data_IF_187865763705
#
_entry.id   IF_187865763705
#
_cell.length_a   1.000
_cell.length_b   1.000
_cell.length_c   1.000
_cell.angle_alpha   90.00
_cell.angle_beta   90.00
_cell.angle_gamma   90.00
#
_symmetry.space_group_name_H-M   'P 1'
#
loop_
_entity.id
_entity.type
_entity.pdbx_description
1 polymer ?
#
# COMPACT_ATOMS: atom_id res chain seq x y z
N UNK A 1 18.43 2.36 -6.59
CA UNK A 1 17.10 2.71 -6.58
C UNK A 1 16.15 2.26 -5.91
N UNK A 2 16.37 0.88 -5.49
CA UNK A 2 15.94 0.58 -5.27
C UNK A 2 15.62 0.18 -3.16
N UNK A 3 16.82 0.23 -2.66
CA UNK A 3 17.34 0.04 -1.54
C UNK A 3 16.39 1.58 -0.93
N UNK A 4 15.88 2.25 -1.65
CA UNK A 4 15.53 3.35 -0.43
C UNK A 4 14.12 3.57 -0.76
N UNK A 5 13.44 2.94 -2.05
CA UNK A 5 12.24 2.66 -1.86
C UNK A 5 11.74 1.30 -0.06
N UNK A 6 12.55 0.54 -0.30
CA UNK A 6 12.36 -0.63 0.77
C UNK A 6 12.49 0.08 2.06
N UNK A 7 13.64 1.44 2.43
CA UNK A 7 13.52 1.72 3.47
C UNK A 7 12.53 2.20 3.97
N UNK A 8 11.84 3.67 2.79
CA UNK A 8 10.65 4.10 3.09
C UNK A 8 9.69 2.95 3.30
N UNK A 9 9.12 1.95 2.62
CA UNK A 9 8.06 1.05 3.43
C UNK A 9 8.27 0.84 4.70
N UNK A 10 10.03 0.20 4.84
CA UNK A 10 9.89 -0.09 6.72
C UNK A 10 9.59 1.18 7.35
N UNK A 11 10.06 2.36 7.41
CA UNK A 11 9.45 3.32 8.18
C UNK A 11 7.89 3.66 8.43
N UNK A 12 7.13 3.38 7.54
CA UNK A 12 5.70 3.36 6.95
C UNK A 12 5.32 1.91 8.02
N UNK A 13 6.14 0.97 8.04
CA UNK A 13 5.39 0.09 8.52
C UNK A 13 5.95 0.20 9.90
N UNK A 14 6.89 0.71 10.64
CA UNK A 14 7.12 1.06 11.49
C UNK A 14 6.31 1.96 12.36
N UNK A 15 6.38 2.77 11.89
CA UNK A 15 5.42 4.30 12.45
C UNK A 15 4.04 3.70 12.21
N UNK A 16 3.53 2.15 11.43
CA UNK A 16 2.07 2.09 11.79
C UNK A 16 0.85 2.94 10.54
N UNK A 17 1.68 3.85 9.83
CA UNK A 17 0.73 4.14 8.96
C UNK A 17 0.08 3.78 7.87
N UNK A 18 -1.07 3.94 7.33
CA UNK A 18 -2.19 3.29 6.86
C UNK A 18 -1.10 3.57 5.47
N UNK A 19 -1.12 2.31 4.49
CA UNK A 19 -0.50 2.63 2.84
C UNK A 19 -1.07 1.83 2.29
N UNK A 20 -1.40 2.01 0.96
CA UNK A 20 -1.97 0.96 -0.57
C UNK A 20 -0.80 1.49 -1.45
N UNK A 21 -0.44 0.39 -1.96
CA UNK A 21 0.47 0.54 -3.29
C UNK A 21 -0.41 0.97 -4.49
N UNK A 22 -0.02 1.31 -5.16
CA UNK A 22 -0.59 2.02 -6.57
C UNK A 22 0.39 2.15 -7.82
N UNK A 23 0.26 0.89 -8.64
CA UNK A 23 0.70 0.43 -9.29
C UNK A 23 0.94 0.08 -10.76
N UNK A 24 1.88 0.13 -11.95
CA UNK A 24 1.21 -0.32 -12.57
C UNK A 24 1.57 -1.51 -13.39
N UNK A 25 1.95 -2.45 -12.53
CA UNK A 25 2.17 -3.94 -12.64
C UNK A 25 1.20 -4.76 -11.99
N UNK A 26 0.78 -5.30 -11.94
CA UNK A 26 -0.03 -6.33 -10.84
C UNK A 26 0.88 -7.23 -9.86
N UNK A 27 0.36 -7.81 -8.62
CA UNK A 27 1.22 -7.87 -7.49
C UNK A 27 1.89 -8.70 -7.50
N UNK A 28 2.51 -9.22 -8.67
CA UNK A 28 3.77 -10.16 -9.04
C UNK A 28 5.06 -9.09 -8.71
N UNK A 29 4.59 -8.17 -8.39
CA UNK A 29 6.32 -7.34 -8.52
C UNK A 29 6.19 -6.76 -6.95
N UNK A 30 5.41 -7.15 -6.15
CA UNK A 30 5.38 -6.81 -5.18
C UNK A 30 6.73 -7.97 -3.87
N UNK A 31 7.22 -7.73 -3.17
CA UNK A 31 7.95 -8.71 -2.47
C UNK A 31 7.24 -9.37 -1.56
N UNK A 32 7.24 -10.55 -1.49
CA UNK A 32 6.62 -11.41 -0.48
C UNK A 32 6.42 -10.59 1.28
N UNK A 33 7.08 -9.92 1.53
CA UNK A 33 7.02 -8.81 2.70
C UNK A 33 5.91 -8.10 2.97
N UNK A 34 5.06 -7.54 1.25
CA UNK A 34 4.17 -6.42 1.07
C UNK A 34 2.91 -7.60 0.43
N UNK A 35 2.72 -8.58 0.25
CA UNK A 35 1.95 -9.31 -0.22
C UNK A 35 0.81 -8.80 0.04
N UNK A 36 0.80 -9.02 1.60
CA UNK A 36 -0.67 -8.41 2.58
C UNK A 36 -0.89 -7.33 2.87
N UNK A 37 -0.02 -6.35 2.10
CA UNK A 37 -0.97 -4.81 1.64
C UNK A 37 -1.48 -4.71 0.68
N UNK A 38 -2.32 -3.81 0.63
CA UNK A 38 -3.04 -3.29 -0.55
C UNK A 38 -2.54 -2.77 -1.86
N UNK A 39 -3.07 -3.13 -2.60
CA UNK A 39 -2.75 -2.40 -3.58
C UNK A 39 -3.71 -2.37 -4.69
N UNK A 40 -3.45 -0.73 -5.64
CA UNK A 40 -4.36 -0.96 -6.93
C UNK A 40 -3.31 -1.09 -7.82
N UNK A 41 -4.61 -1.50 -9.28
CA UNK A 41 -3.25 -1.14 -10.96
C UNK A 41 -3.83 0.07 -10.76
N UNK A 42 -2.95 0.54 -11.68
CA UNK A 42 -3.10 1.75 -12.55
C UNK A 42 -3.85 1.49 -13.79
N UNK A 43 -4.64 2.01 -14.33
CA UNK A 43 -4.91 3.19 -13.64
C UNK A 43 -5.95 3.10 -12.88
N UNK A 44 -6.06 4.27 -12.06
CA UNK A 44 -6.54 3.76 -10.31
C UNK A 44 -7.92 4.77 -10.54
N UNK A 45 -9.38 3.88 -10.50
CA UNK A 45 -10.49 4.75 -10.42
C UNK A 45 -10.48 5.60 -8.92
N UNK A 46 -11.18 6.74 -9.16
CA UNK A 46 -11.15 7.82 -7.96
C UNK A 46 -12.02 6.72 -6.86
N UNK A 47 -13.35 6.58 -7.21
CA UNK A 47 -14.16 5.78 -6.42
C UNK A 47 -13.50 4.60 -5.48
N UNK A 48 -12.33 3.80 -6.32
CA UNK A 48 -11.67 2.67 -5.74
C UNK A 48 -10.87 3.12 -4.89
N UNK A 49 -10.22 4.45 -5.29
CA UNK A 49 -9.41 4.84 -3.80
C UNK A 49 -9.56 5.78 -3.08
N UNK A 50 -11.13 6.31 -2.71
CA UNK A 50 -11.58 6.96 -1.52
C UNK A 50 -11.81 5.47 -0.93
N UNK A 51 -12.56 4.03 -1.30
CA UNK A 51 -13.11 2.87 -0.61
C UNK A 51 -11.78 2.19 -0.05
N UNK A 52 -10.51 2.27 -0.50
CA UNK A 52 -9.59 1.42 0.15
C UNK A 52 -9.35 2.70 1.13
N UNK A 53 -9.16 3.89 0.98
CA UNK A 53 -8.95 5.20 1.91
C UNK A 53 -9.63 4.53 3.03
N UNK A 54 -10.83 4.73 3.53
CA UNK A 54 -12.11 4.85 4.37
C UNK A 54 -11.57 3.28 5.02
N UNK A 55 -11.38 2.05 4.58
CA UNK A 55 -11.20 0.40 5.09
C UNK A 55 -9.95 0.94 5.86
N UNK A 56 -8.82 1.68 5.21
CA UNK A 56 -7.46 1.88 5.90
C UNK A 56 -7.69 2.30 6.92
N UNK A 57 -8.26 3.89 6.97
CA UNK A 57 -8.26 5.04 8.19
C UNK A 57 -9.55 4.40 8.79
N UNK A 58 -10.52 4.11 8.69
CA UNK A 58 -11.33 3.50 8.98
C UNK A 58 -11.20 2.24 10.37
N UNK A 59 -10.42 1.84 10.27
CA UNK A 59 -9.91 0.18 11.40
C UNK A 59 -9.24 1.33 12.56
N UNK A 60 -9.87 0.83 13.14
CA UNK A 60 -9.53 1.05 14.99
C UNK A 60 -8.96 0.24 15.28
N UNK A 61 -7.44 0.57 15.37
CA UNK A 61 -6.09 -0.90 15.36
C UNK A 61 -6.63 -1.01 17.06
N UNK A 62 -6.98 -2.65 17.33
CA UNK A 62 -7.31 -3.30 18.28
C UNK A 62 -6.05 -3.54 19.16
#
# INVERSE_FOLDING_TARGET
MAALTLLFLMSICAESIPFVFATGYGPEVLTDRFRSVRWLEKPVEPSELIREIRQLCGRKRD
#
